data_IF_913614620536
#
_entry.id   IF_913614620536
#
_cell.length_a   1.000
_cell.length_b   1.000
_cell.length_c   1.000
_cell.angle_alpha   90.00
_cell.angle_beta   90.00
_cell.angle_gamma   90.00
#
_symmetry.space_group_name_H-M   'P 1'
#
loop_
_entity.id
_entity.type
_entity.pdbx_description
1 polymer ?
#
# COMPACT_ATOMS: atom_id res chain seq x y z
N UNK A 1 -18.48 0.28 -16.95
CA UNK A 1 -16.98 -0.83 -16.72
C UNK A 1 -17.19 -2.59 -16.94
N UNK A 2 -16.36 -2.72 -17.65
CA UNK A 2 -16.64 -4.63 -17.70
C UNK A 2 -16.40 -4.96 -17.52
N UNK A 3 -16.70 -5.65 -16.81
CA UNK A 3 -16.56 -6.85 -16.18
C UNK A 3 -16.35 -8.33 -16.66
N UNK A 4 -14.62 -9.07 -15.84
CA UNK A 4 -14.45 -9.63 -16.70
C UNK A 4 -14.30 -11.06 -15.44
N UNK A 5 -13.95 -12.43 -16.43
CA UNK A 5 -13.80 -13.50 -15.49
C UNK A 5 -12.47 -13.75 -15.07
N UNK A 6 -12.49 -14.20 -13.93
CA UNK A 6 -11.08 -14.32 -13.13
C UNK A 6 -9.80 -14.36 -13.98
N UNK A 7 -10.02 -15.44 -14.63
CA UNK A 7 -8.96 -16.17 -15.23
C UNK A 7 -8.23 -14.80 -16.74
N UNK A 8 -9.67 -14.27 -17.20
CA UNK A 8 -9.41 -13.01 -17.95
C UNK A 8 -8.23 -11.87 -17.44
N UNK A 9 -8.76 -11.82 -16.04
CA UNK A 9 -7.99 -10.85 -15.09
C UNK A 9 -6.84 -10.87 -14.96
N UNK A 10 -6.61 -11.80 -15.03
CA UNK A 10 -4.77 -12.44 -15.28
C UNK A 10 -4.26 -11.50 -16.03
N UNK A 11 -4.71 -11.34 -17.00
CA UNK A 11 -3.98 -11.10 -18.25
C UNK A 11 -3.95 -9.78 -18.21
N UNK A 12 -4.79 -8.83 -17.54
CA UNK A 12 -4.73 -7.79 -17.38
C UNK A 12 -3.72 -7.23 -15.82
N UNK A 13 -4.04 -8.01 -15.27
CA UNK A 13 -2.82 -7.52 -13.67
C UNK A 13 -1.53 -8.13 -13.82
N UNK A 14 -0.77 -8.47 -15.45
CA UNK A 14 0.72 -8.66 -15.63
C UNK A 14 1.47 -7.13 -14.32
N UNK A 15 1.54 -6.47 -14.68
CA UNK A 15 2.14 -5.26 -13.61
C UNK A 15 2.18 -5.61 -12.71
N UNK A 16 1.74 -5.95 -11.33
CA UNK A 16 1.29 -6.94 -9.89
C UNK A 16 2.60 -7.91 -10.25
N UNK A 17 1.70 -8.91 -11.31
CA UNK A 17 2.49 -10.06 -11.39
C UNK A 17 4.20 -9.98 -11.51
N UNK A 18 4.46 -9.41 -12.62
CA UNK A 18 5.82 -8.54 -12.49
C UNK A 18 6.25 -7.68 -11.14
N UNK A 19 5.95 -7.34 -10.55
CA UNK A 19 6.20 -7.05 -9.01
C UNK A 19 6.60 -8.05 -8.31
N UNK A 20 5.68 -9.22 -7.86
CA UNK A 20 5.62 -10.14 -6.78
C UNK A 20 6.75 -11.04 -7.54
N UNK A 21 6.65 -10.96 -9.08
CA UNK A 21 8.10 -12.24 -9.42
C UNK A 21 9.49 -11.19 -9.25
N UNK A 22 9.63 -9.91 -9.22
CA UNK A 22 10.73 -8.65 -8.93
C UNK A 22 10.98 -9.06 -7.30
N UNK A 23 10.08 -8.81 -6.27
CA UNK A 23 9.71 -9.28 -4.98
C UNK A 23 10.67 -10.45 -4.68
N UNK A 24 10.09 -11.83 -4.87
CA UNK A 24 10.81 -12.88 -4.78
C UNK A 24 12.15 -12.86 -5.27
N UNK A 25 12.14 -12.47 -6.83
CA UNK A 25 13.79 -12.57 -6.74
C UNK A 25 14.67 -11.43 -6.05
N UNK A 26 14.58 -10.81 -5.71
CA UNK A 26 15.12 -10.18 -4.77
C UNK A 26 15.39 -10.71 -3.66
N UNK A 27 14.12 -11.08 -2.72
CA UNK A 27 14.32 -11.88 -1.70
C UNK A 27 15.14 -13.39 -2.04
N UNK A 28 14.70 -13.99 -3.13
CA UNK A 28 15.97 -15.28 -2.95
C UNK A 28 17.45 -14.80 -3.37
N UNK A 29 17.23 -13.62 -4.31
CA UNK A 29 18.90 -13.22 -4.55
C UNK A 29 19.64 -12.80 -3.10
N UNK A 30 18.99 -12.26 -2.32
CA UNK A 30 18.96 -12.18 -0.74
C UNK A 30 19.84 -13.22 0.35
N UNK A 31 19.30 -14.07 0.01
CA UNK A 31 19.28 -15.44 0.71
C UNK A 31 20.68 -15.93 0.16
N UNK A 32 21.17 -16.19 -0.77
CA UNK A 32 22.43 -16.32 -1.50
C UNK A 32 23.43 -15.44 -1.68
N UNK A 33 23.29 -14.21 -1.37
CA UNK A 33 24.48 -12.83 -1.68
C UNK A 33 24.89 -12.90 0.02
N UNK A 34 26.28 -12.56 -0.07
CA UNK A 34 27.36 -12.34 0.86
C UNK A 34 27.25 -10.76 1.57
N UNK A 35 26.84 -10.24 3.02
CA UNK A 35 26.52 -9.36 3.45
C UNK A 35 27.02 -8.08 2.50
N UNK A 36 28.43 -8.00 1.65
CA UNK A 36 28.89 -6.92 1.12
C UNK A 36 28.49 -6.86 0.05
N UNK A 37 27.22 -7.84 -0.76
CA UNK A 37 26.99 -7.69 -2.11
C UNK A 37 25.54 -6.99 -1.97
N UNK A 38 24.98 -6.70 -1.45
CA UNK A 38 23.65 -6.38 -0.56
C UNK A 38 22.48 -5.28 -1.68
N UNK A 39 23.87 -4.25 -2.10
CA UNK A 39 23.42 -3.12 -3.04
C UNK A 39 23.20 -3.89 -4.34
N UNK A 40 23.53 -4.87 -4.92
CA UNK A 40 22.99 -6.14 -6.06
C UNK A 40 21.27 -5.86 -6.15
N UNK A 41 20.71 -6.37 -4.79
CA UNK A 41 19.09 -6.42 -4.95
C UNK A 41 19.18 -5.07 -5.57
N UNK A 42 19.34 -3.95 -4.58
CA UNK A 42 18.61 -2.25 -5.39
C UNK A 42 18.17 -2.70 -6.65
N UNK A 43 19.54 -2.61 -7.62
CA UNK A 43 19.44 -2.76 -9.03
C UNK A 43 18.44 -4.24 -9.26
N UNK A 44 18.58 -5.37 -8.53
CA UNK A 44 17.74 -6.09 -8.80
C UNK A 44 16.16 -5.61 -9.16
N UNK A 45 15.29 -5.10 -8.05
CA UNK A 45 14.12 -4.18 -7.60
C UNK A 45 13.93 -3.17 -8.66
N UNK A 46 15.61 -2.01 -8.69
CA UNK A 46 15.59 -0.95 -9.90
C UNK A 46 14.70 -1.31 -10.65
N UNK A 47 15.68 -2.23 -11.71
CA UNK A 47 15.53 -3.14 -12.81
C UNK A 47 14.16 -3.36 -12.96
N UNK A 48 13.52 -4.27 -11.99
CA UNK A 48 12.19 -4.79 -12.43
C UNK A 48 11.12 -3.81 -11.71
N UNK A 49 11.22 -2.65 -11.22
CA UNK A 49 10.21 -1.46 -11.36
C UNK A 49 10.52 -0.98 -12.49
N UNK A 50 11.05 -0.50 -13.36
CA UNK A 50 11.14 -0.22 -14.80
C UNK A 50 10.58 -0.96 -15.71
N UNK A 51 10.95 -2.60 -15.55
CA UNK A 51 9.72 -3.24 -16.38
C UNK A 51 8.05 -3.32 -16.19
N UNK A 52 7.72 -3.47 -15.00
CA UNK A 52 6.50 -2.78 -14.50
C UNK A 52 6.26 -1.60 -15.26
N UNK A 53 6.60 -0.42 -15.06
CA UNK A 53 6.77 0.72 -15.35
C UNK A 53 6.24 0.57 -17.08
N UNK A 54 6.99 -0.06 -17.66
CA UNK A 54 7.16 -0.60 -19.21
C UNK A 54 5.62 -1.40 -19.57
N UNK A 55 5.11 -2.38 -18.37
CA UNK A 55 4.09 -2.80 -18.62
C UNK A 55 2.38 -2.18 -18.38
N UNK A 56 2.65 -1.13 -16.80
CA UNK A 56 1.76 -0.53 -16.79
C UNK A 56 1.65 0.58 -18.05
N UNK A 57 2.54 1.21 -18.81
CA UNK A 57 2.64 1.74 -20.25
C UNK A 57 1.57 1.14 -21.14
N UNK A 58 2.32 -0.03 -21.56
CA UNK A 58 1.13 -1.02 -22.27
C UNK A 58 -0.39 -0.40 -21.96
N UNK A 59 -0.44 -1.05 -20.99
CA UNK A 59 -2.25 -1.11 -20.48
C UNK A 59 -2.87 -0.19 -20.21
N UNK A 60 -2.08 1.51 -20.00
CA UNK A 60 -2.23 3.09 -20.06
C UNK A 60 -3.96 3.04 -21.65
N UNK A 61 -3.42 1.88 -22.65
CA UNK A 61 -4.36 2.56 -23.66
C UNK A 61 -5.76 1.51 -23.52
N UNK A 62 -5.63 0.72 -22.59
CA UNK A 62 -7.11 -0.14 -22.38
C UNK A 62 -8.10 0.38 -21.87
N UNK A 63 -9.47 0.33 -22.47
CA UNK A 63 -10.32 0.88 -21.56
C UNK A 63 -10.65 0.63 -20.05
N UNK A 64 -11.33 1.68 -19.71
CA UNK A 64 -11.65 1.11 -18.05
C UNK A 64 -11.96 -0.03 -18.02
N UNK A 65 -11.57 -0.88 -17.01
CA UNK A 65 -12.37 -2.26 -17.06
C UNK A 65 -11.41 -2.36 -15.02
N UNK A 66 -12.81 -3.26 -14.53
CA UNK A 66 -13.08 -4.22 -13.69
C UNK A 66 -12.35 -5.24 -13.75
N UNK A 67 -11.74 -6.17 -12.64
CA UNK A 67 -10.88 -7.32 -12.59
C UNK A 67 -11.39 -7.83 -11.08
N UNK A 68 -11.33 -9.13 -11.24
CA UNK A 68 -11.43 -9.90 -9.91
C UNK A 68 -12.90 -9.95 -9.01
N UNK A 69 -14.01 -9.57 -9.98
CA UNK A 69 -15.09 -9.64 -9.33
C UNK A 69 -15.30 -8.13 -8.91
N UNK A 70 -15.07 -7.01 -9.27
CA UNK A 70 -14.94 -5.28 -9.04
C UNK A 70 -14.41 -5.34 -8.20
N UNK A 71 -13.34 -6.01 -7.77
CA UNK A 71 -12.06 -5.55 -6.64
C UNK A 71 -11.28 -4.20 -7.07
N UNK A 72 -10.76 -4.60 -7.88
CA UNK A 72 -10.00 -3.70 -8.47
C UNK A 72 -9.99 -3.43 -9.97
N UNK A 73 -9.43 -1.71 -10.70
CA UNK A 73 -9.80 -1.51 -11.73
C UNK A 73 -8.48 -1.19 -12.08
N UNK A 74 -8.64 -1.14 -13.76
CA UNK A 74 -7.30 -0.37 -14.78
C UNK A 74 -8.30 0.75 -15.24
N UNK A 75 -7.80 2.04 -14.71
CA UNK A 75 -7.95 3.25 -15.43
C UNK A 75 -7.02 3.85 -15.92
N UNK A 76 -6.95 5.23 -16.26
CA UNK A 76 -6.00 6.20 -16.52
C UNK A 76 -5.61 7.07 -15.17
N UNK A 77 -6.64 6.87 -14.17
CA UNK A 77 -5.86 7.25 -13.13
C UNK A 77 -4.83 6.19 -12.24
N UNK A 78 -5.28 4.88 -12.14
CA UNK A 78 -4.25 3.81 -11.61
C UNK A 78 -3.15 4.02 -11.94
N UNK A 79 -3.22 4.22 -13.62
CA UNK A 79 -2.05 3.92 -14.29
C UNK A 79 -0.72 5.10 -13.92
N UNK A 80 -1.64 6.18 -13.78
CA UNK A 80 -0.44 7.48 -13.49
C UNK A 80 -0.55 6.97 -12.41
N UNK A 81 -1.27 6.87 -11.55
CA UNK A 81 -0.60 6.86 -10.14
C UNK A 81 0.44 5.85 -9.80
N UNK A 82 0.06 4.88 -10.50
CA UNK A 82 1.66 3.62 -10.74
C UNK A 82 2.96 4.10 -11.24
N UNK A 83 2.50 5.16 -11.80
CA UNK A 83 3.97 5.52 -12.33
C UNK A 83 4.75 6.35 -12.02
N UNK A 84 3.89 7.62 -10.83
CA UNK A 84 4.46 7.97 -9.53
C UNK A 84 4.95 7.55 -8.67
N UNK A 85 4.43 6.48 -8.71
CA UNK A 85 4.65 5.52 -7.30
C UNK A 85 6.16 5.00 -7.88
N UNK A 86 6.44 4.00 -9.07
CA UNK A 86 7.69 3.58 -9.52
C UNK A 86 8.89 4.81 -9.47
N UNK A 87 8.27 6.16 -9.91
CA UNK A 87 9.22 6.91 -9.94
C UNK A 87 9.67 7.68 -8.39
N UNK A 88 9.21 7.59 -7.74
CA UNK A 88 9.43 7.49 -6.12
C UNK A 88 10.12 6.46 -5.49
N UNK A 89 9.91 5.53 -5.90
CA UNK A 89 10.69 4.22 -5.56
C UNK A 89 12.04 4.07 -5.97
N UNK A 90 12.41 4.55 -7.65
CA UNK A 90 13.37 4.32 -7.85
C UNK A 90 14.47 5.64 -7.38
N UNK A 91 13.65 6.84 -6.98
CA UNK A 91 14.17 7.63 -6.70
C UNK A 91 15.12 7.43 -4.89
N UNK A 92 14.29 7.06 -4.25
CA UNK A 92 14.18 6.09 -2.93
C UNK A 92 15.39 5.12 -3.18
N UNK A 93 15.96 4.12 -3.95
CA UNK A 93 16.50 2.94 -4.14
C UNK A 93 17.97 3.80 -4.43
N UNK A 94 17.76 5.14 -4.95
CA UNK A 94 19.21 5.71 -5.63
C UNK A 94 19.84 6.42 -4.29
N UNK A 95 18.66 6.94 -3.13
CA UNK A 95 19.17 7.83 -1.89
C UNK A 95 19.70 7.07 -1.14
N UNK A 96 19.28 5.37 -1.42
CA UNK A 96 19.36 4.54 -0.23
C UNK A 96 20.48 3.54 -0.28
N UNK A 97 21.17 3.89 -1.47
CA UNK A 97 22.57 3.34 -2.02
C UNK A 97 23.86 4.36 -1.32
N UNK A 98 23.40 5.31 -0.94
CA UNK A 98 24.30 6.60 -0.62
C UNK A 98 24.50 6.38 0.79
N UNK A 99 23.38 5.83 1.52
CA UNK A 99 22.93 5.83 3.11
C UNK A 99 23.78 5.22 3.93
N UNK A 100 25.13 5.69 4.39
CA UNK A 100 25.95 4.91 5.42
C UNK A 100 25.01 4.05 6.89
N UNK A 101 24.20 4.96 7.15
CA UNK A 101 23.15 3.93 8.23
C UNK A 101 23.05 2.87 7.74
N UNK A 102 22.69 2.74 6.88
CA UNK A 102 22.25 1.28 6.29
C UNK A 102 23.38 0.14 5.70
N UNK A 103 24.70 0.78 6.12
CA UNK A 103 26.28 0.19 5.80
C UNK A 103 25.94 -1.51 6.79
N UNK A 104 25.72 -1.36 8.35
CA UNK A 104 26.02 -1.94 9.20
C UNK A 104 24.54 -3.32 9.12
N UNK A 105 23.57 -2.56 8.19
CA UNK A 105 22.09 -3.50 7.82
C UNK A 105 22.54 -4.52 6.77
N UNK A 106 21.31 -5.62 6.63
CA UNK A 106 21.04 -6.12 5.21
C UNK A 106 20.26 -5.23 4.28
N UNK A 107 20.86 -4.67 3.93
CA UNK A 107 20.19 -3.80 2.49
C UNK A 107 19.31 -4.79 1.66
N UNK A 108 19.44 -5.75 1.52
CA UNK A 108 18.11 -6.83 0.92
C UNK A 108 16.78 -6.87 1.49
N UNK A 109 16.98 -7.01 2.91
CA UNK A 109 15.78 -6.98 3.67
C UNK A 109 15.37 -6.08 3.07
N UNK A 110 15.85 -4.41 3.02
CA UNK A 110 14.93 -3.42 3.13
C UNK A 110 14.74 -2.82 1.59
N UNK A 111 15.14 -3.33 0.66
CA UNK A 111 14.64 -3.74 -0.83
C UNK A 111 13.87 -4.51 -1.02
N UNK A 112 13.35 -5.49 -0.42
CA UNK A 112 12.50 -6.10 -0.35
C UNK A 112 11.18 -5.92 0.36
N UNK A 113 11.15 -5.17 1.39
CA UNK A 113 10.23 -4.38 2.09
C UNK A 113 9.70 -3.23 1.27
N UNK A 114 10.81 -2.48 0.92
CA UNK A 114 10.18 -1.59 0.16
C UNK A 114 9.46 -2.15 -1.18
N UNK A 115 9.80 -3.14 -2.00
CA UNK A 115 9.18 -3.59 -3.16
C UNK A 115 7.42 -4.23 -2.54
N UNK A 116 7.57 -4.53 -1.89
CA UNK A 116 5.78 -5.01 -1.37
C UNK A 116 5.18 -4.03 -0.78
N UNK A 117 6.09 -3.07 -0.08
CA UNK A 117 5.09 -1.46 0.05
C UNK A 117 4.33 -0.74 -1.16
N UNK A 118 5.43 -0.93 -1.89
CA UNK A 118 4.81 -0.87 -3.54
C UNK A 118 3.79 -1.47 -4.25
N UNK A 119 3.71 -2.78 -3.74
CA UNK A 119 2.57 -3.69 -4.35
C UNK A 119 1.46 -3.08 -3.54
N UNK A 120 1.33 -3.12 -2.30
CA UNK A 120 0.14 -1.96 -1.49
C UNK A 120 0.02 -1.25 -1.97
N UNK A 121 0.78 -0.21 -2.50
CA UNK A 121 0.33 1.17 -3.12
C UNK A 121 0.01 0.78 -4.15
N UNK A 122 0.14 0.01 -5.13
CA UNK A 122 -0.38 -0.28 -6.50
C UNK A 122 -1.74 -0.68 -6.30
N UNK A 123 -1.75 -1.93 -5.55
CA UNK A 123 -3.30 -2.32 -5.34
C UNK A 123 -4.30 -1.01 -4.49
N UNK A 124 -3.79 -0.53 -3.42
CA UNK A 124 -4.43 0.71 -3.08
C UNK A 124 -5.12 1.68 -3.95
N UNK A 125 -4.38 2.01 -5.25
CA UNK A 125 -4.58 3.09 -6.01
C UNK A 125 -5.64 2.33 -7.42
N UNK A 126 -5.52 1.26 -7.39
CA UNK A 126 -6.59 0.64 -8.27
C UNK A 126 -7.85 -0.48 -7.48
N UNK A 127 -7.88 -0.06 -6.59
CA UNK A 127 -9.24 -0.92 -5.42
C UNK A 127 -10.56 -0.06 -5.79
N UNK A 128 -11.80 -0.57 -5.92
CA UNK A 128 -12.35 -0.25 -5.87
C UNK A 128 -13.76 -1.10 -4.61
N UNK A 129 -13.27 -1.56 -4.50
CA UNK A 129 -13.70 -2.50 -3.28
C UNK A 129 -13.05 -1.78 -1.41
N UNK A 130 -13.84 -1.47 -0.51
CA UNK A 130 -13.54 -1.39 0.76
C UNK A 130 -12.81 -2.12 1.65
N UNK A 131 -12.36 -3.69 1.15
CA UNK A 131 -12.56 -4.49 1.88
C UNK A 131 -10.77 -4.55 1.04
N UNK A 132 -10.97 -4.12 -0.36
CA UNK A 132 -9.71 -4.64 -1.25
C UNK A 132 -8.41 -3.08 -0.79
N UNK A 133 -8.91 -2.09 -0.53
CA UNK A 133 -8.58 -0.59 -0.13
C UNK A 133 -8.08 -0.69 1.31
N UNK A 134 -9.06 -1.32 2.49
CA UNK A 134 -8.29 -1.19 3.27
C UNK A 134 -6.84 -2.88 3.85
N UNK A 135 -7.33 -3.87 2.94
CA UNK A 135 -6.20 -4.33 2.79
C UNK A 135 -4.24 -4.01 2.67
N UNK A 136 -4.59 -3.25 1.44
CA UNK A 136 -4.02 -2.02 0.61
C UNK A 136 -3.12 -1.52 1.94
N UNK A 137 -4.00 -1.01 1.94
CA UNK A 137 -3.56 0.11 3.37
C UNK A 137 -2.78 -0.49 4.24
N UNK A 138 -3.44 -2.03 4.77
CA UNK A 138 -2.80 -2.46 5.64
C UNK A 138 -0.78 -3.11 5.57
N UNK A 139 -1.35 -3.29 4.15
CA UNK A 139 0.00 -4.03 3.36
C UNK A 139 1.41 -2.98 3.75
N UNK A 140 0.65 -1.78 2.86
CA UNK A 140 1.59 -0.25 3.37
C UNK A 140 2.09 0.28 4.91
N UNK A 141 1.45 -0.14 5.72
CA UNK A 141 1.48 0.39 7.04
C UNK A 141 2.25 -0.38 7.88
N UNK A 142 1.95 -1.66 7.73
CA UNK A 142 2.97 -3.01 8.20
C UNK A 142 4.52 -2.54 7.65
N UNK A 143 4.66 -2.62 6.35
CA UNK A 143 6.06 -2.47 5.38
C UNK A 143 6.37 -0.81 6.21
N UNK A 144 5.91 0.16 6.40
CA UNK A 144 6.47 1.10 6.95
C UNK A 144 6.51 1.21 8.42
N UNK A 145 5.76 0.60 9.11
CA UNK A 145 6.19 0.21 10.58
C UNK A 145 7.63 -0.37 10.67
N UNK A 146 7.94 -1.16 9.88
CA UNK A 146 8.85 -1.82 9.50
C UNK A 146 9.92 -1.30 9.34
N UNK A 147 9.81 -0.41 8.25
CA UNK A 147 10.47 0.21 7.86
C UNK A 147 11.17 1.47 8.81
N UNK A 148 10.45 1.83 9.48
CA UNK A 148 10.43 2.62 10.63
C UNK A 148 11.73 2.39 11.76
N UNK A 149 11.28 1.26 12.26
CA UNK A 149 12.19 0.20 13.01
C UNK A 149 13.26 -0.67 12.49
N UNK A 150 13.72 -0.07 11.23
CA UNK A 150 14.53 -0.89 10.85
C UNK A 150 16.42 -0.72 11.28
N UNK A 151 16.74 0.44 11.77
CA UNK A 151 17.63 0.53 12.49
C UNK A 151 17.82 -0.38 13.45
N UNK A 152 17.76 -1.62 13.89
CA UNK A 152 17.61 -2.27 14.94
C UNK A 152 18.37 -2.45 16.52
N UNK A 153 19.47 -1.90 16.13
CA UNK A 153 20.89 -1.40 17.53
C UNK A 153 20.66 -0.03 17.44
N UNK A 154 19.80 0.44 17.14
CA UNK A 154 19.28 1.87 17.76
C UNK A 154 17.92 2.16 18.67
N UNK A 155 18.01 2.45 19.87
CA UNK A 155 16.95 2.71 20.55
C UNK A 155 16.06 3.40 20.09
N UNK A 156 16.35 4.40 19.88
CA UNK A 156 15.29 5.82 19.22
C UNK A 156 14.50 5.17 18.10
N UNK A 157 15.01 4.27 17.12
CA UNK A 157 14.54 3.70 15.84
C UNK A 157 13.79 2.35 16.42
N UNK A 158 13.82 1.91 17.41
CA UNK A 158 12.80 0.98 17.95
C UNK A 158 11.70 1.39 18.90
N UNK A 159 12.28 2.79 19.38
CA UNK A 159 11.02 3.27 20.34
C UNK A 159 10.15 3.95 18.90
N UNK A 160 10.67 4.67 17.83
CA UNK A 160 9.62 5.26 16.76
C UNK A 160 8.62 4.09 16.25
N UNK A 161 9.43 2.96 15.78
CA UNK A 161 8.79 1.98 15.16
C UNK A 161 7.81 1.23 16.47
N UNK A 162 8.03 1.18 17.63
CA UNK A 162 6.64 0.63 18.80
C UNK A 162 5.63 1.52 18.60
N UNK A 163 6.09 2.94 18.86
CA UNK A 163 5.01 4.12 18.86
C UNK A 163 4.00 3.75 17.59
N UNK A 164 4.65 3.87 16.53
CA UNK A 164 3.47 3.63 15.46
C UNK A 164 3.53 2.40 15.21
N UNK A 165 3.67 0.84 15.35
CA UNK A 165 3.12 -0.18 15.56
C UNK A 165 1.53 0.29 16.24
N UNK A 166 1.70 0.69 17.68
CA UNK A 166 1.01 0.85 18.87
C UNK A 166 -0.28 1.45 18.11
N UNK A 167 0.15 2.97 17.61
CA UNK A 167 -0.90 3.89 16.94
C UNK A 167 -2.27 3.78 16.04
N UNK A 168 -1.00 2.73 14.95
CA UNK A 168 -1.12 2.76 13.79
C UNK A 168 -2.16 1.52 14.00
N UNK A 169 -1.79 0.25 14.49
CA UNK A 169 -2.81 -0.50 14.83
C UNK A 169 -4.16 -0.07 15.27
N UNK A 170 -4.17 0.94 16.55
CA UNK A 170 -5.40 1.81 16.69
C UNK A 170 -5.95 1.85 16.02
N UNK A 171 -5.10 2.78 15.29
CA UNK A 171 -5.96 3.43 14.42
C UNK A 171 -6.86 2.92 13.02
N UNK A 172 -5.61 1.54 13.03
CA UNK A 172 -6.42 0.80 11.74
C UNK A 172 -8.01 0.09 12.15
N UNK A 173 -7.87 -0.37 13.38
CA UNK A 173 -8.54 -0.80 14.10
C UNK A 173 -10.01 0.06 14.06
N UNK A 174 -9.84 1.50 14.17
CA UNK A 174 -11.21 2.23 14.44
C UNK A 174 -11.35 2.22 13.22
N UNK A 175 -10.83 2.02 11.67
CA UNK A 175 -11.17 2.31 10.85
C UNK A 175 -12.24 1.40 10.16
N UNK A 176 -11.63 0.09 10.30
CA UNK A 176 -12.48 -1.31 10.31
C UNK A 176 -13.62 -1.41 10.56
N UNK A 177 -14.06 -0.78 12.05
CA UNK A 177 -14.72 -1.11 12.34
C UNK A 177 -16.37 0.19 11.90
N UNK A 178 -15.28 1.50 11.15
CA UNK A 178 -16.01 2.32 10.62
C UNK A 178 -16.86 1.39 9.61
N UNK A 179 -15.66 0.85 8.69
CA UNK A 179 -16.01 -0.29 7.29
C UNK A 179 -17.01 -0.91 7.46
N UNK A 180 -17.25 -1.46 8.82
CA UNK A 180 -17.77 -2.56 9.19
C UNK A 180 -19.21 -2.26 9.25
N UNK A 181 -19.44 -0.88 9.71
CA UNK A 181 -21.22 -0.32 9.75
C UNK A 181 -20.92 -0.03 8.15
N UNK A 182 -20.36 0.52 7.24
CA UNK A 182 -20.78 0.63 6.28
C UNK A 182 -20.68 -0.36 5.52
N UNK A 183 -20.31 -1.73 5.64
CA UNK A 183 -21.11 -2.90 4.98
C UNK A 183 -22.38 -3.35 5.67
N UNK A 184 -22.07 -3.29 6.77
CA UNK A 184 -23.84 -3.82 7.62
C UNK A 184 -25.21 -2.68 7.39
N UNK A 185 -24.80 -1.68 7.07
CA UNK A 185 -26.06 -0.90 6.43
C UNK A 185 -26.11 -1.48 4.94
N UNK A 186 -25.32 -0.96 3.99
CA UNK A 186 -25.24 -1.50 2.86
C UNK A 186 -25.44 -3.01 2.06
N UNK A 187 -24.74 -3.76 2.74
CA UNK A 187 -24.96 -5.43 2.82
C UNK A 187 -23.84 -5.20 1.18
N UNK A 188 -22.77 -4.40 0.70
CA UNK A 188 -22.05 -4.67 -0.06
C UNK A 188 -20.82 -4.27 0.50
N UNK A 189 -18.89 -4.34 -0.39
CA UNK A 189 -18.30 -4.01 -0.12
C UNK A 189 -17.54 -2.92 -1.77
N UNK A 190 -18.41 -3.45 -2.76
CA UNK A 190 -18.29 -2.42 -3.86
C UNK A 190 -18.65 -1.04 -3.63
N UNK A 191 -17.96 -0.01 -4.52
CA UNK A 191 -18.01 1.28 -3.62
C UNK A 191 -19.35 1.62 -4.79
N UNK A 192 -19.37 0.97 -6.30
CA UNK A 192 -20.57 0.99 -6.92
C UNK A 192 -22.23 0.93 -5.73
N UNK A 193 -21.90 -0.19 -4.98
CA UNK A 193 -23.19 -0.78 -4.69
C UNK A 193 -23.39 0.25 -3.80
N UNK A 194 -22.56 0.43 -2.52
CA UNK A 194 -22.55 1.27 -1.57
C UNK A 194 -22.95 2.71 -1.79
N UNK A 195 -22.55 3.35 -2.93
CA UNK A 195 -23.06 3.90 -3.65
C UNK A 195 -24.54 4.33 -3.75
N UNK A 196 -25.00 2.94 -4.71
CA UNK A 196 -26.28 2.80 -4.30
C UNK A 196 -27.43 2.93 -3.67
N UNK A 197 -26.92 2.40 -2.14
CA UNK A 197 -27.75 1.74 -1.26
C UNK A 197 -27.44 3.34 -0.61
N UNK A 198 -26.48 4.09 -0.56
CA UNK A 198 -26.65 5.49 0.24
C UNK A 198 -27.90 5.90 0.19
N UNK A 199 -27.93 6.22 -1.72
CA UNK A 199 -28.59 7.21 -2.06
C UNK A 199 -29.95 7.26 -1.91
N UNK A 200 -30.63 5.28 -1.80
CA UNK A 200 -31.57 4.96 -1.31
C UNK A 200 -31.84 4.57 -0.31
N UNK A 201 -31.30 4.98 1.01
CA UNK A 201 -31.08 4.96 2.52
C UNK A 201 -32.16 5.70 2.93
N UNK A 202 -33.21 5.10 4.33
CA UNK A 202 -34.22 6.20 4.97
C UNK A 202 -33.39 6.65 5.51
N UNK A 203 -33.76 8.23 6.32
CA UNK A 203 -33.37 8.94 6.99
C UNK A 203 -32.95 8.50 8.61
N UNK A 204 -33.37 7.67 8.88
CA UNK A 204 -32.91 6.60 9.96
C UNK A 204 -31.90 5.95 10.39
N UNK A 205 -31.21 5.83 8.90
CA UNK A 205 -29.81 5.23 9.01
C UNK A 205 -28.60 5.91 9.33
N UNK A 206 -29.03 7.69 9.33
CA UNK A 206 -27.82 8.33 8.88
C UNK A 206 -26.95 8.27 10.21
N UNK A 207 -27.53 8.49 10.96
CA UNK A 207 -26.95 8.59 12.37
C UNK A 207 -25.83 7.41 12.64
N UNK A 208 -26.12 6.09 12.26
CA UNK A 208 -25.30 5.26 11.88
C UNK A 208 -24.16 5.53 11.17
N UNK A 209 -24.17 5.61 9.69
CA UNK A 209 -23.76 6.29 8.66
C UNK A 209 -22.55 7.70 9.31
N UNK A 210 -22.86 8.71 9.69
CA UNK A 210 -22.34 9.42 10.09
C UNK A 210 -21.22 8.60 11.28
N UNK A 211 -21.47 7.96 12.26
CA UNK A 211 -20.62 7.68 12.77
C UNK A 211 -19.27 6.53 12.09
N UNK A 212 -19.97 5.73 11.26
CA UNK A 212 -18.90 4.92 10.67
C UNK A 212 -17.68 5.90 10.03
N UNK A 213 -18.36 6.93 9.00
CA UNK A 213 -17.54 8.15 8.34
C UNK A 213 -16.48 8.54 9.31
N UNK A 214 -17.21 9.01 10.08
CA UNK A 214 -16.50 9.70 11.60
C UNK A 214 -15.21 8.63 11.82
N UNK A 215 -15.23 7.78 11.81
CA UNK A 215 -14.36 6.44 12.33
C UNK A 215 -13.28 6.18 11.08
N UNK A 216 -14.12 6.09 9.67
CA UNK A 216 -13.08 5.70 8.66
C UNK A 216 -12.36 7.38 8.60
N UNK A 217 -12.96 8.51 8.25
CA UNK A 217 -12.07 9.91 8.67
C UNK A 217 -10.96 9.62 9.60
N UNK A 218 -11.32 9.35 10.93
CA UNK A 218 -10.10 9.28 11.80
C UNK A 218 -8.91 8.65 11.71
N UNK A 219 -9.38 7.06 10.94
CA UNK A 219 -8.10 6.23 10.13
C UNK A 219 -7.37 6.57 9.47
N UNK A 220 -7.64 7.63 8.36
CA UNK A 220 -7.78 8.22 6.95
C UNK A 220 -6.79 9.54 7.67
N UNK A 221 -7.31 9.69 8.82
CA UNK A 221 -6.68 11.32 9.02
C UNK A 221 -4.98 11.35 9.82
N UNK A 222 -5.07 9.64 10.75
CA UNK A 222 -4.15 9.05 10.95
C UNK A 222 -2.73 8.94 9.60
N UNK A 223 -3.43 8.31 8.94
CA UNK A 223 -2.51 7.55 7.92
C UNK A 223 -2.03 9.16 7.15
N UNK A 224 -2.42 9.77 6.97
CA UNK A 224 -1.81 10.86 6.65
C UNK A 224 -1.59 11.93 7.42
N UNK A 225 -1.41 11.48 8.75
CA UNK A 225 -1.22 12.78 9.80
C UNK A 225 -1.74 14.12 9.84
N UNK A 226 -2.82 14.01 9.46
CA UNK A 226 -3.64 15.35 9.71
C UNK A 226 -4.32 15.79 11.33
N UNK A 227 -4.62 17.16 11.48
CA UNK A 227 -4.68 16.94 12.87
C UNK A 227 -6.35 16.92 13.21
N UNK A 228 -6.54 16.33 14.21
CA UNK A 228 -6.06 16.47 14.88
C UNK A 228 -4.97 15.14 15.50
N UNK A 229 -4.89 14.03 14.22
CA UNK A 229 -4.71 12.53 14.59
C UNK A 229 -2.89 12.32 13.64
N UNK A 230 -2.39 14.24 14.46
CA UNK A 230 -0.76 13.54 13.76
C UNK A 230 0.28 13.84 14.94
N UNK A 231 -0.29 13.29 16.25
CA UNK A 231 0.58 13.56 17.06
C UNK A 231 1.83 12.69 17.24
N UNK A 232 1.94 11.47 16.61
CA UNK A 232 2.80 10.34 16.26
C UNK A 232 3.91 10.68 15.35
N UNK A 233 3.76 11.81 14.33
CA UNK A 233 4.56 12.39 13.47
C UNK A 233 5.62 12.68 13.78
N UNK A 234 5.95 13.50 14.29
CA UNK A 234 7.12 14.24 14.91
C UNK A 234 8.13 12.92 15.94
N UNK A 235 7.75 12.43 17.02
CA UNK A 235 7.96 11.29 17.09
C UNK A 235 8.97 9.74 16.55
N UNK A 236 8.18 10.06 15.73
CA UNK A 236 8.23 8.55 14.59
C UNK A 236 9.35 9.05 13.48
N UNK A 237 9.15 10.32 12.90
CA UNK A 237 10.40 10.81 11.96
C UNK A 237 11.50 10.98 12.91
N UNK A 238 11.94 11.93 14.15
CA UNK A 238 13.31 12.00 14.84
C UNK A 238 13.73 10.24 14.84
N UNK A 239 13.12 9.19 15.21
CA UNK A 239 13.61 8.53 15.28
C UNK A 239 14.00 7.19 14.26
N UNK A 240 13.30 7.64 13.31
CA UNK A 240 13.54 6.29 12.35
C UNK A 240 14.45 6.96 10.99
#
# INVERSE_FOLDING_TARGET
LISMTNFQSLEFFVPELILVITILAALITDLFLKKSKTDLIGWVLGVGLVIVGLSVLNLSSVPPTTLFSDAIVIDPFSSFMKIVIIISTLLVIIASWANRELENYRKGEYFTIIGIMVLGLFLMTSSVDIIMLYVSIEVVSIMSFILAAYLKLDTRSNEAGLKYVIYGAFSSGVMLFGLSIVYGLTGSTSYFAIQESIFSMDSSANPALIMALLMIFAGFGYKISSVPFHFWTPDVYEGS
#
